data_IF_481929890577
#
_entry.id   IF_481929890577
#
_cell.length_a   1.000
_cell.length_b   1.000
_cell.length_c   1.000
_cell.angle_alpha   90.00
_cell.angle_beta   90.00
_cell.angle_gamma   90.00
#
_symmetry.space_group_name_H-M   'P 1'
#
loop_
_entity.id
_entity.type
_entity.pdbx_description
1 polymer ?
#
# COMPACT_ATOMS: atom_id res chain seq x y z
N UNK A 1 -19.98 11.30 -24.74
CA UNK A 1 -20.40 11.49 -23.73
C UNK A 1 -21.13 10.71 -22.75
N UNK A 2 -21.28 8.66 -23.15
CA UNK A 2 -21.69 7.70 -22.42
C UNK A 2 -20.40 7.69 -21.34
N UNK A 3 -19.23 7.86 -21.69
CA UNK A 3 -17.81 7.39 -20.74
C UNK A 3 -18.14 8.57 -19.45
N UNK A 4 -17.95 9.38 -19.62
CA UNK A 4 -18.13 10.64 -18.60
C UNK A 4 -19.37 10.75 -17.91
N UNK A 5 -20.61 9.90 -18.21
CA UNK A 5 -21.69 9.81 -17.28
C UNK A 5 -21.53 8.44 -16.84
N UNK A 6 -20.81 7.28 -17.29
CA UNK A 6 -20.32 6.12 -16.69
C UNK A 6 -19.54 6.60 -15.17
N UNK A 7 -18.39 7.44 -16.14
CA UNK A 7 -17.57 7.49 -14.46
C UNK A 7 -18.38 8.63 -13.53
N UNK A 8 -19.12 9.46 -13.52
CA UNK A 8 -19.72 10.08 -13.10
C UNK A 8 -21.07 9.39 -12.00
N UNK A 9 -21.62 8.46 -12.84
CA UNK A 9 -22.17 7.49 -11.59
C UNK A 9 -21.42 6.77 -10.84
N UNK A 10 -19.95 6.17 -11.43
CA UNK A 10 -19.62 5.47 -10.30
C UNK A 10 -19.12 6.03 -9.70
N UNK A 11 -18.58 7.62 -9.50
CA UNK A 11 -17.98 8.47 -8.23
C UNK A 11 -19.41 8.83 -7.83
N UNK A 12 -20.42 9.09 -8.23
CA UNK A 12 -21.55 9.25 -7.30
C UNK A 12 -22.52 8.02 -6.02
N UNK A 13 -21.51 6.66 -6.75
CA UNK A 13 -22.47 5.61 -6.14
C UNK A 13 -23.87 5.53 -6.37
N UNK A 14 -23.94 5.84 -7.96
CA UNK A 14 -25.04 6.17 -8.44
C UNK A 14 -25.16 4.61 -8.74
N UNK A 15 -27.01 3.83 -8.67
CA UNK A 15 -26.94 2.43 -8.99
C UNK A 15 -27.20 2.68 -10.84
N UNK A 16 -26.33 1.50 -11.28
CA UNK A 16 -25.95 1.56 -12.64
C UNK A 16 -26.97 0.13 -13.42
N UNK A 17 -27.22 -0.13 -14.27
CA UNK A 17 -27.72 -1.28 -15.25
C UNK A 17 -26.44 -2.41 -15.31
N UNK A 18 -26.58 -3.66 -15.36
CA UNK A 18 -25.71 -4.71 -15.78
C UNK A 18 -25.11 -3.82 -17.28
N UNK A 19 -25.84 -3.14 -18.09
CA UNK A 19 -24.77 -3.47 -19.38
C UNK A 19 -24.14 -1.78 -18.88
N UNK A 20 -24.57 -0.81 -18.14
CA UNK A 20 -23.70 0.37 -18.06
C UNK A 20 -22.28 -0.31 -16.95
N UNK A 21 -22.55 -0.80 -16.12
CA UNK A 21 -21.99 -2.15 -15.38
C UNK A 21 -20.56 -2.38 -16.49
N UNK A 22 -20.94 -3.54 -17.09
CA UNK A 22 -20.29 -4.35 -18.33
C UNK A 22 -19.27 -3.00 -18.86
N UNK A 23 -20.14 -1.76 -19.67
CA UNK A 23 -19.33 -0.93 -20.14
C UNK A 23 -18.67 -0.04 -19.24
N UNK A 24 -18.62 -0.02 -18.33
CA UNK A 24 -17.88 0.37 -17.42
C UNK A 24 -16.54 0.31 -16.84
N UNK A 25 -16.73 -1.25 -16.47
CA UNK A 25 -15.67 -2.33 -16.47
C UNK A 25 -14.61 -2.30 -17.97
N UNK A 26 -15.11 -2.28 -19.70
CA UNK A 26 -14.68 -2.31 -20.63
C UNK A 26 -13.79 -0.83 -20.79
N UNK A 27 -14.40 0.08 -20.49
CA UNK A 27 -13.80 1.67 -20.19
C UNK A 27 -12.89 1.68 -19.13
N UNK A 28 -12.79 1.25 -17.61
CA UNK A 28 -11.84 0.81 -16.66
C UNK A 28 -11.01 -0.15 -17.02
N UNK A 29 -9.75 -0.20 -17.65
CA UNK A 29 -8.70 -1.06 -17.75
C UNK A 29 -8.53 -1.71 -15.70
N UNK A 30 -8.86 -2.66 -15.28
CA UNK A 30 -8.17 -3.11 -13.82
C UNK A 30 -6.36 -2.36 -13.97
N UNK A 31 -6.10 -1.83 -13.04
CA UNK A 31 -5.13 -1.77 -12.79
C UNK A 31 -4.02 -2.70 -11.76
N UNK A 32 -3.58 -3.49 -12.39
CA UNK A 32 -2.65 -5.02 -11.87
C UNK A 32 -2.66 -4.53 -10.88
N UNK A 33 -2.39 -4.83 -9.56
CA UNK A 33 -1.38 -4.61 -8.95
C UNK A 33 -0.14 -5.85 -8.83
N UNK A 34 1.02 -4.77 -9.71
CA UNK A 34 1.83 -5.93 -9.73
C UNK A 34 3.08 -6.08 -8.54
N UNK A 35 2.80 -5.49 -7.39
CA UNK A 35 3.70 -4.55 -6.64
C UNK A 35 2.97 -5.07 -5.19
N UNK A 36 3.81 -5.79 -3.81
CA UNK A 36 2.75 -5.21 -2.60
C UNK A 36 2.39 -3.62 -2.88
N UNK A 37 2.24 -3.95 -1.28
CA UNK A 37 2.30 -1.85 -0.41
C UNK A 37 2.93 -1.07 -0.91
N UNK A 38 4.37 -1.86 -0.42
CA UNK A 38 5.57 -0.90 -0.49
C UNK A 38 5.67 -1.13 -1.35
N UNK A 39 6.35 -1.51 -2.19
CA UNK A 39 6.73 -1.75 -3.88
C UNK A 39 6.08 -0.42 -4.58
N UNK A 40 4.53 -0.46 -4.58
CA UNK A 40 3.71 0.46 -5.06
C UNK A 40 4.16 1.91 -4.44
N UNK A 41 4.29 2.14 -3.21
CA UNK A 41 4.57 3.26 -2.73
C UNK A 41 6.21 3.57 -2.92
N UNK A 42 6.89 3.18 -2.69
CA UNK A 42 8.17 3.40 -3.38
C UNK A 42 8.47 3.68 -4.79
N UNK A 43 7.57 3.03 -6.06
CA UNK A 43 7.73 3.22 -7.08
C UNK A 43 6.70 4.25 -7.91
N UNK A 44 5.95 5.14 -6.82
CA UNK A 44 5.46 6.57 -6.95
C UNK A 44 6.69 7.39 -5.92
N UNK A 45 7.43 7.26 -5.27
CA UNK A 45 8.13 7.85 -4.60
C UNK A 45 8.91 8.30 -5.69
N UNK A 46 9.60 7.17 -6.20
CA UNK A 46 10.50 7.48 -6.98
C UNK A 46 10.28 8.07 -8.48
N UNK A 47 8.99 7.72 -8.99
CA UNK A 47 8.42 9.11 -10.32
C UNK A 47 8.54 10.07 -9.68
N UNK A 48 8.12 10.45 -8.33
CA UNK A 48 7.79 11.75 -7.98
C UNK A 48 8.35 12.79 -7.70
N UNK A 49 9.96 11.97 -6.62
CA UNK A 49 10.81 12.94 -6.03
C UNK A 49 11.91 12.78 -6.66
N UNK A 50 12.44 11.26 -6.78
CA UNK A 50 13.79 10.58 -7.28
C UNK A 50 13.77 9.85 -9.08
N UNK A 51 13.31 11.05 -10.15
CA UNK A 51 12.98 10.38 -11.23
C UNK A 51 14.64 9.18 -11.86
N UNK A 52 15.63 10.58 -11.57
CA UNK A 52 16.92 9.78 -11.49
C UNK A 52 17.44 8.42 -11.15
N UNK A 53 17.48 8.20 -10.16
CA UNK A 53 17.45 6.95 -9.51
C UNK A 53 16.25 6.11 -10.17
N UNK A 54 15.05 6.38 -10.33
CA UNK A 54 13.80 5.83 -11.32
C UNK A 54 13.94 5.25 -12.51
N UNK A 55 14.72 6.17 -13.41
CA UNK A 55 15.58 6.17 -14.69
C UNK A 55 16.72 5.19 -14.50
N UNK A 56 17.83 5.22 -13.78
CA UNK A 56 18.96 4.23 -13.65
C UNK A 56 18.20 3.01 -13.39
N UNK A 57 17.49 2.76 -12.72
CA UNK A 57 16.92 1.45 -12.31
C UNK A 57 15.76 0.63 -13.45
N UNK A 58 15.25 1.54 -14.60
CA UNK A 58 14.60 1.08 -15.44
C UNK A 58 14.20 -0.39 -15.72
N UNK A 59 16.03 -0.98 -16.34
CA UNK A 59 16.12 -2.55 -16.55
C UNK A 59 15.59 -3.44 -15.34
N UNK A 60 16.02 -3.36 -13.71
CA UNK A 60 16.08 -3.76 -13.10
C UNK A 60 14.58 -3.23 -11.40
N UNK A 61 14.06 -2.45 -12.37
CA UNK A 61 13.13 -1.66 -11.51
C UNK A 61 11.95 -2.98 -10.69
N UNK A 62 11.77 -3.79 -11.77
CA UNK A 62 10.91 -4.88 -11.22
C UNK A 62 11.04 -5.49 -10.04
N UNK A 63 12.85 -6.18 -9.54
CA UNK A 63 13.19 -6.99 -9.25
C UNK A 63 13.46 -6.23 -7.75
N UNK A 64 13.78 -4.45 -8.17
CA UNK A 64 14.38 -3.89 -6.88
C UNK A 64 12.70 -3.42 -5.88
N UNK A 65 11.20 -3.01 -6.81
CA UNK A 65 10.26 -3.02 -6.22
C UNK A 65 10.35 -4.20 -5.58
N UNK A 66 9.96 -5.68 -5.96
CA UNK A 66 9.78 -6.92 -5.27
C UNK A 66 10.56 -7.28 -3.69
N UNK A 67 11.93 -6.45 -4.01
CA UNK A 67 13.16 -6.42 -2.58
C UNK A 67 12.33 -5.64 -1.98
N UNK A 68 11.84 -4.54 -1.87
CA UNK A 68 10.83 -3.33 -1.27
C UNK A 68 9.66 -4.54 -0.41
N UNK A 69 8.90 -5.06 -1.09
CA UNK A 69 7.93 -5.93 -0.67
C UNK A 69 8.45 -6.55 0.61
N UNK A 70 9.78 -7.71 -0.36
CA UNK A 70 10.62 -8.60 0.77
C UNK A 70 10.93 -8.43 2.28
N UNK A 71 11.64 -6.61 1.92
CA UNK A 71 12.09 -5.97 3.10
C UNK A 71 11.10 -5.87 4.02
N UNK A 72 9.60 -5.43 3.51
CA UNK A 72 9.05 -4.98 4.75
C UNK A 72 8.27 -5.97 5.24
N UNK A 73 8.11 -6.90 4.74
CA UNK A 73 7.73 -8.03 5.25
C UNK A 73 8.83 -8.66 6.01
N UNK A 74 10.04 -8.92 6.03
CA UNK A 74 11.02 -9.00 6.71
C UNK A 74 11.02 -7.95 8.21
N UNK A 75 10.95 -6.87 7.95
CA UNK A 75 11.19 -6.00 8.87
C UNK A 75 10.26 -5.70 10.12
N UNK A 76 8.58 -6.03 9.33
CA UNK A 76 7.14 -6.06 10.03
C UNK A 76 7.60 -7.31 10.94
N UNK A 77 7.31 -8.66 10.98
CA UNK A 77 7.76 -9.47 11.52
C UNK A 77 8.76 -9.73 12.53
N UNK A 78 9.96 -8.56 12.42
CA UNK A 78 10.82 -8.47 13.37
C UNK A 78 10.38 -7.90 14.36
N UNK A 79 10.31 -6.40 13.63
CA UNK A 79 9.80 -5.78 14.79
C UNK A 79 8.53 -5.80 15.78
N UNK A 80 8.12 -6.66 14.84
CA UNK A 80 6.48 -7.26 15.37
C UNK A 80 6.33 -7.77 17.13
N UNK A 81 7.61 -9.13 16.88
CA UNK A 81 8.11 -10.11 17.66
C UNK A 81 8.50 -9.35 18.68
N UNK A 82 9.62 -8.28 18.25
CA UNK A 82 9.93 -7.33 19.49
C UNK A 82 9.26 -6.13 19.95
N UNK A 83 8.09 -5.63 19.14
CA UNK A 83 7.05 -4.56 20.07
C UNK A 83 6.11 -5.40 21.10
N UNK A 84 5.60 -6.54 20.48
CA UNK A 84 4.47 -7.31 21.10
C UNK A 84 5.30 -7.86 22.42
N UNK A 85 6.28 -8.43 22.70
CA UNK A 85 7.07 -8.86 23.95
C UNK A 85 7.14 -7.59 24.41
N UNK A 86 7.16 -6.13 24.51
CA UNK A 86 7.41 -5.44 25.40
C UNK A 86 6.64 -4.81 26.00
N UNK A 87 6.98 -4.62 27.13
CA UNK A 87 6.32 -4.29 28.66
C UNK A 87 5.24 -3.40 28.35
N UNK A 88 5.74 -2.14 27.43
CA UNK A 88 5.25 -0.84 26.67
C UNK A 88 3.46 -1.43 26.10
N UNK A 89 3.84 -2.74 25.29
CA UNK A 89 2.92 -3.02 24.42
C UNK A 89 2.10 -4.55 25.13
N UNK A 90 1.92 -4.26 26.42
CA UNK A 90 1.30 -5.46 26.75
C UNK A 90 -0.21 -5.53 26.92
N UNK A 91 -0.63 -6.42 26.22
CA UNK A 91 -2.45 -6.89 26.01
C UNK A 91 -3.02 -7.21 27.51
N UNK A 92 -3.87 -6.61 27.82
CA UNK A 92 -4.34 -6.80 29.25
C UNK A 92 -5.97 -7.58 29.19
N UNK A 93 -6.30 -7.85 28.24
CA UNK A 93 -7.75 -8.68 27.49
C UNK A 93 -8.97 -7.66 27.48
N UNK A 94 -8.62 -6.53 27.59
CA UNK A 94 -9.73 -5.85 27.33
C UNK A 94 -9.36 -5.01 25.97
N UNK A 95 -10.70 -5.53 25.21
CA UNK A 95 -10.91 -5.38 23.61
C UNK A 95 -10.09 -4.07 23.00
N UNK A 96 -10.92 -3.37 23.83
CA UNK A 96 -10.64 -2.08 23.12
C UNK A 96 -8.90 -1.54 23.91
N UNK A 97 -8.63 -2.06 24.81
CA UNK A 97 -7.54 -1.30 24.89
C UNK A 97 -6.05 -2.30 24.10
N UNK A 98 -6.55 -3.80 23.94
CA UNK A 98 -5.61 -4.54 23.07
C UNK A 98 -5.37 -4.12 21.52
N UNK A 99 -6.58 -3.59 21.23
CA UNK A 99 -7.07 -2.92 19.91
C UNK A 99 -5.93 -1.70 20.10
N UNK A 100 -6.31 -0.43 21.19
CA UNK A 100 -4.95 0.32 20.63
C UNK A 100 -3.70 -0.25 20.76
N UNK A 101 -3.36 -1.13 21.42
CA UNK A 101 -1.96 -1.49 21.83
C UNK A 101 -1.66 -1.90 20.36
N UNK A 102 -2.80 -3.03 19.44
CA UNK A 102 -2.12 -3.43 18.10
C UNK A 102 -2.50 -2.54 17.14
N UNK A 103 -3.04 -1.90 16.95
CA UNK A 103 -2.74 -0.44 16.56
C UNK A 103 -1.46 0.67 16.28
N UNK A 104 -1.26 1.12 17.72
CA UNK A 104 0.10 1.39 17.99
C UNK A 104 1.36 0.78 17.11
N UNK A 105 1.40 -0.62 17.84
CA UNK A 105 2.15 -1.67 17.01
C UNK A 105 2.55 -1.24 15.79
N UNK A 106 1.49 -1.38 14.78
CA UNK A 106 0.94 -1.32 13.15
C UNK A 106 1.68 -0.24 12.77
N UNK A 107 1.19 0.86 13.52
CA UNK A 107 1.67 2.50 12.93
C UNK A 107 2.97 2.72 13.32
N UNK A 108 3.76 2.35 14.67
CA UNK A 108 5.36 2.64 14.84
C UNK A 108 5.79 1.58 13.34
N UNK A 109 5.48 0.63 13.05
CA UNK A 109 6.24 -0.68 12.71
C UNK A 109 6.00 -0.01 10.95
N UNK A 110 5.11 0.82 10.47
CA UNK A 110 4.66 1.18 9.08
C UNK A 110 5.25 2.64 9.06
N UNK A 111 5.52 3.20 10.10
CA UNK A 111 6.20 4.44 9.66
C UNK A 111 8.05 3.97 9.47
N UNK A 112 8.74 3.32 10.38
CA UNK A 112 9.68 2.65 10.32
C UNK A 112 9.89 2.13 8.90
N UNK A 113 9.40 1.20 8.18
CA UNK A 113 9.25 0.55 7.15
C UNK A 113 8.95 1.82 5.36
N UNK A 114 8.58 2.94 5.83
CA UNK A 114 7.66 3.90 4.98
C UNK A 114 9.23 4.93 5.39
N UNK A 115 9.86 5.23 6.31
CA UNK A 115 11.04 5.65 6.24
C UNK A 115 12.19 5.36 6.02
N UNK A 116 12.95 3.85 6.07
CA UNK A 116 13.70 3.18 5.89
C UNK A 116 13.97 2.24 4.28
N UNK A 117 12.74 2.37 3.54
CA UNK A 117 12.58 1.44 2.31
C UNK A 117 12.01 2.26 1.36
N UNK A 118 11.02 3.32 1.80
CA UNK A 118 10.26 3.55 1.19
C UNK A 118 10.98 5.36 0.65
N UNK A 119 11.30 6.29 1.50
CA UNK A 119 11.54 7.50 1.36
C UNK A 119 12.90 7.65 1.61
N UNK A 120 13.95 6.75 1.19
CA UNK A 120 15.34 6.50 0.81
C UNK A 120 15.16 6.17 -0.17
N UNK A 121 13.93 5.44 -1.15
CA UNK A 121 14.08 4.58 -2.37
C UNK A 121 14.47 6.00 -3.53
#
# INVERSE_FOLDING_TARGET
>A
MKAAELKRKARENEGMTVEEIIAYEKLVKPKMQVYGKYGTLAKKYLEEHNVGKYMALAGDLPEYLHGIDKQADEMYEVMYEKLSKSKQFKKTGDFMHDLHVEAEIKSRIEEEILNELVYVS
#
